data_IF_230311870930
#
_entry.id   IF_230311870930
#
_cell.length_a   1.000
_cell.length_b   1.000
_cell.length_c   1.000
_cell.angle_alpha   90.00
_cell.angle_beta   90.00
_cell.angle_gamma   90.00
#
_symmetry.space_group_name_H-M   'P 1'
#
loop_
_entity.id
_entity.type
_entity.pdbx_description
1 polymer ?
#
# COMPACT_ATOMS: atom_id res chain seq x y z
N UNK A 1 -11.85 -22.24 3.27
CA UNK A 1 -12.02 -20.71 3.57
C UNK A 1 -12.16 -20.37 1.72
N UNK A 2 -13.18 -20.31 1.51
CA UNK A 2 -13.05 -19.50 0.22
C UNK A 2 -12.37 -17.83 -0.01
N UNK A 3 -11.15 -17.72 -0.66
CA UNK A 3 -10.76 -17.06 -1.06
C UNK A 3 -11.69 -15.70 -1.89
N UNK A 4 -11.54 -14.40 -1.49
CA UNK A 4 -12.18 -12.89 -1.51
C UNK A 4 -11.41 -12.53 -2.91
N UNK A 5 -12.11 -12.32 -4.00
CA UNK A 5 -11.81 -12.08 -5.07
C UNK A 5 -11.54 -10.10 -4.86
N UNK A 6 -10.44 -9.59 -5.43
CA UNK A 6 -9.97 -8.57 -5.76
C UNK A 6 -10.50 -7.61 -6.67
N UNK A 7 -11.74 -8.12 -7.56
CA UNK A 7 -11.49 -7.74 -9.40
C UNK A 7 -10.47 -7.50 -9.83
N UNK A 8 -9.64 -6.96 -9.23
CA UNK A 8 -8.52 -6.70 -10.14
C UNK A 8 -7.32 -7.75 -11.14
N UNK A 9 -7.72 -7.90 -12.27
CA UNK A 9 -7.06 -8.54 -13.43
C UNK A 9 -5.91 -8.88 -13.05
N UNK A 10 -5.76 -10.35 -12.93
CA UNK A 10 -4.20 -10.65 -12.75
C UNK A 10 -3.84 -11.02 -10.66
N UNK A 11 -4.82 -10.35 -10.28
CA UNK A 11 -4.85 -10.50 -8.80
C UNK A 11 -5.23 -11.83 -8.69
N UNK A 12 -4.96 -12.43 -8.00
CA UNK A 12 -5.83 -13.80 -7.22
C UNK A 12 -6.74 -14.02 -6.09
N UNK A 13 -7.34 -15.02 -5.26
CA UNK A 13 -8.25 -14.38 -4.30
C UNK A 13 -7.06 -14.32 -3.05
N UNK A 14 -7.51 -13.24 -1.98
CA UNK A 14 -7.04 -12.82 -0.72
C UNK A 14 -7.76 -13.27 -0.03
N UNK A 15 -7.06 -13.39 1.54
CA UNK A 15 -8.04 -13.86 2.71
C UNK A 15 -8.97 -12.67 3.22
N UNK A 16 -10.05 -13.03 3.79
CA UNK A 16 -10.86 -12.12 4.67
C UNK A 16 -10.26 -11.10 5.87
N UNK A 17 -9.96 -10.37 6.20
CA UNK A 17 -9.16 -9.83 7.30
C UNK A 17 -7.78 -9.38 6.96
N UNK A 18 -7.82 -9.01 5.39
CA UNK A 18 -6.35 -9.13 4.57
C UNK A 18 -6.44 -7.18 4.80
N UNK A 19 -5.10 -6.72 5.49
CA UNK A 19 -4.75 -5.30 5.00
C UNK A 19 -3.85 -4.99 4.02
N UNK A 20 -3.79 -4.20 2.99
CA UNK A 20 -2.89 -4.49 2.29
C UNK A 20 -2.37 -2.76 1.77
N UNK A 21 -1.00 -2.54 1.25
CA UNK A 21 -0.61 -1.36 0.42
C UNK A 21 -0.52 -2.21 -1.04
N UNK A 22 -1.30 -1.12 -2.13
CA UNK A 22 -1.29 -0.64 -2.99
C UNK A 22 -0.31 0.38 -3.86
N UNK A 23 0.68 0.04 -4.35
CA UNK A 23 1.82 0.85 -4.73
C UNK A 23 1.38 0.98 -6.03
N UNK A 24 1.36 2.60 -6.43
CA UNK A 24 0.83 2.59 -8.04
C UNK A 24 1.50 3.92 -8.27
N UNK A 25 1.92 4.04 -10.12
CA UNK A 25 2.18 5.41 -9.94
C UNK A 25 1.05 6.43 -11.03
N UNK A 26 0.81 7.01 -10.34
CA UNK A 26 -0.54 7.83 -10.79
C UNK A 26 -1.80 7.31 -11.80
N UNK A 27 -2.61 8.43 -11.84
CA UNK A 27 -4.37 8.16 -11.93
C UNK A 27 -4.04 7.08 -12.77
N UNK A 28 -3.81 6.69 -14.12
CA UNK A 28 -3.93 5.78 -14.60
C UNK A 28 -3.86 4.21 -14.08
N UNK A 29 -2.51 3.68 -13.46
CA UNK A 29 -2.95 3.18 -12.60
C UNK A 29 -3.05 3.12 -11.11
N UNK A 30 -3.80 3.56 -10.46
CA UNK A 30 -4.69 3.82 -9.55
C UNK A 30 -6.18 3.37 -10.06
N UNK A 31 -6.60 4.11 -11.13
CA UNK A 31 -7.59 3.60 -11.80
C UNK A 31 -8.13 1.94 -11.99
N UNK A 32 -6.98 1.01 -12.43
CA UNK A 32 -6.99 0.27 -12.29
C UNK A 32 -6.78 -1.05 -11.38
N UNK A 33 -6.52 -0.66 -10.03
CA UNK A 33 -6.65 -1.07 -9.16
C UNK A 33 -7.84 -0.24 -7.90
N UNK A 34 -8.40 0.78 -8.40
CA UNK A 34 -9.63 1.47 -7.47
C UNK A 34 -10.65 0.77 -7.96
N UNK A 35 -11.26 1.01 -9.50
CA UNK A 35 -12.83 0.70 -10.02
C UNK A 35 -13.06 -0.65 -9.57
N UNK A 36 -11.57 -1.73 -10.66
CA UNK A 36 -12.33 -3.21 -9.82
C UNK A 36 -12.46 -3.65 -8.81
N UNK A 37 -11.88 -2.69 -7.48
CA UNK A 37 -12.21 -3.75 -6.19
C UNK A 37 -13.17 -2.66 -5.62
N UNK A 38 -13.93 -1.53 -6.43
CA UNK A 38 -14.93 -0.95 -5.84
C UNK A 38 -15.90 -1.74 -6.80
N UNK A 39 -15.79 -1.84 -8.53
CA UNK A 39 -16.93 -2.70 -8.89
C UNK A 39 -17.14 -4.05 -8.05
N UNK A 40 -16.08 -5.25 -8.20
CA UNK A 40 -16.19 -5.97 -7.07
C UNK A 40 -16.88 -6.59 -5.96
N UNK A 41 -16.69 -5.59 -5.39
CA UNK A 41 -17.40 -5.23 -3.88
C UNK A 41 -18.93 -5.04 -4.22
N UNK A 42 -19.27 -3.81 -5.13
CA UNK A 42 -20.74 -3.72 -5.25
C UNK A 42 -21.20 -4.95 -6.01
N UNK A 43 -21.05 -5.71 -6.97
CA UNK A 43 -21.38 -6.73 -7.38
C UNK A 43 -21.22 -8.42 -6.51
N UNK A 44 -20.45 -8.22 -5.11
CA UNK A 44 -20.45 -9.31 -4.28
C UNK A 44 -21.71 -8.83 -3.25
N UNK A 45 -22.08 -7.93 -2.91
CA UNK A 45 -23.29 -7.36 -2.12
C UNK A 45 -22.33 -6.72 -0.38
N UNK A 46 -21.05 -6.32 -1.29
CA UNK A 46 -20.09 -5.35 -0.10
C UNK A 46 -20.62 -4.39 0.18
N UNK A 47 -20.67 -4.17 1.61
CA UNK A 47 -20.57 -2.41 2.03
C UNK A 47 -19.22 -2.17 1.53
N UNK A 48 -19.14 -0.62 0.29
CA UNK A 48 -17.63 -0.17 -0.17
C UNK A 48 -17.49 1.08 0.70
N UNK A 49 -16.56 1.29 1.21
CA UNK A 49 -15.96 2.72 1.39
C UNK A 49 -14.76 2.77 0.59
N UNK A 50 -14.66 4.12 0.46
CA UNK A 50 -13.69 4.87 -0.41
C UNK A 50 -12.99 6.26 0.14
N UNK A 51 -12.17 6.45 0.35
CA UNK A 51 -11.44 7.65 1.02
C UNK A 51 -10.61 8.59 -0.13
N UNK A 52 -10.86 9.58 -0.85
CA UNK A 52 -9.96 9.81 -2.08
C UNK A 52 -10.03 11.68 -2.01
N UNK A 53 -9.08 12.16 -2.32
CA UNK A 53 -9.07 13.26 -2.41
C UNK A 53 -8.30 13.52 -4.68
N UNK A 54 -7.47 12.77 -5.09
CA UNK A 54 -6.75 12.63 -6.34
C UNK A 54 -8.76 12.84 -7.76
N UNK A 55 -9.37 12.25 -6.92
CA UNK A 55 -10.95 12.57 -8.17
C UNK A 55 -11.88 12.93 -7.09
N UNK A 56 -12.74 13.66 -7.72
CA UNK A 56 -14.22 14.08 -7.16
C UNK A 56 -14.68 12.68 -6.62
N UNK A 57 -15.52 12.93 -5.38
CA UNK A 57 -15.98 11.39 -4.87
C UNK A 57 -17.33 11.65 -5.89
N UNK A 58 -17.99 12.08 -6.78
CA UNK A 58 -19.20 12.44 -7.16
C UNK A 58 -18.96 11.55 -8.50
N UNK A 59 -17.39 11.77 -9.36
CA UNK A 59 -17.30 10.77 -10.36
C UNK A 59 -16.43 9.20 -9.93
N UNK A 60 -16.29 8.96 -8.87
CA UNK A 60 -15.86 7.80 -8.70
C UNK A 60 -17.05 7.20 -8.28
N UNK A 61 -18.33 7.63 -7.81
CA UNK A 61 -19.29 7.18 -7.66
C UNK A 61 -19.72 6.64 -8.54
N UNK A 62 -20.31 7.65 -9.72
CA UNK A 62 -20.86 7.58 -11.10
C UNK A 62 -20.02 6.37 -11.50
N UNK A 63 -18.77 6.37 -11.67
CA UNK A 63 -18.60 5.57 -12.47
C UNK A 63 -18.22 3.45 -12.03
N UNK A 64 -17.84 3.77 -10.55
CA UNK A 64 -17.84 2.51 -10.21
C UNK A 64 -19.80 1.92 -9.89
N UNK A 65 -20.71 2.88 -9.57
CA UNK A 65 -22.27 2.20 -9.85
C UNK A 65 -22.60 2.09 -10.88
N UNK A 66 -22.28 2.46 -12.07
CA UNK A 66 -22.56 2.97 -13.61
C UNK A 66 -23.70 3.11 -13.35
N UNK A 67 -24.52 3.24 -15.02
CA UNK A 67 -25.63 3.76 -15.59
C UNK A 67 -26.93 2.93 -14.52
N UNK A 68 -28.12 4.04 -14.48
CA UNK A 68 -29.29 3.24 -14.30
C UNK A 68 -29.65 1.90 -14.52
N UNK A 69 -30.09 1.40 -13.67
CA UNK A 69 -30.85 -0.36 -14.08
C UNK A 69 -31.11 -0.45 -12.81
N UNK A 70 -31.36 -2.03 -12.84
CA UNK A 70 -32.45 -2.69 -11.71
C UNK A 70 -31.61 -2.78 -10.56
N UNK A 71 -30.08 -3.33 -10.32
CA UNK A 71 -29.29 -2.78 -9.26
C UNK A 71 -29.03 -1.72 -8.65
N UNK A 72 -29.16 -0.29 -9.85
CA UNK A 72 -28.53 0.95 -9.51
C UNK A 72 -28.50 1.47 -8.00
N UNK A 73 -30.60 1.83 -7.64
CA UNK A 73 -30.04 1.49 -6.15
C UNK A 73 -29.53 0.84 -4.91
N UNK A 74 -29.33 -0.35 -5.32
CA UNK A 74 -28.75 -1.49 -4.21
C UNK A 74 -27.48 -0.18 -4.63
N UNK A 75 -26.58 -0.48 -5.13
CA UNK A 75 -25.16 -0.25 -5.40
C UNK A 75 -25.08 1.18 -5.21
N UNK A 76 -25.83 2.13 -5.09
CA UNK A 76 -25.32 3.13 -4.44
C UNK A 76 -25.75 3.64 -3.25
N UNK A 77 -26.58 2.79 -2.18
CA UNK A 77 -26.08 2.42 -1.41
C UNK A 77 -25.09 1.67 -0.16
N UNK A 78 -24.12 0.70 -1.18
CA UNK A 78 -23.44 -0.06 -1.09
C UNK A 78 -22.34 0.61 -0.93
N UNK A 79 -22.51 1.74 -2.30
CA UNK A 79 -21.00 2.71 -2.68
C UNK A 79 -20.76 4.32 -1.04
N UNK A 80 -20.06 4.23 0.21
CA UNK A 80 -19.86 5.69 0.41
C UNK A 80 -18.48 6.05 -0.34
N UNK A 81 -18.91 7.46 -0.56
CA UNK A 81 -17.19 8.15 -1.07
C UNK A 81 -16.81 8.99 -0.33
N UNK A 82 -16.08 9.75 -0.12
CA UNK A 82 -15.51 10.81 1.04
C UNK A 82 -14.18 11.12 0.52
N UNK A 83 -14.24 12.68 0.92
CA UNK A 83 -12.38 13.15 0.76
C UNK A 83 -12.00 12.67 1.60
N UNK A 84 -10.34 11.78 1.57
CA UNK A 84 -9.41 11.49 2.32
C UNK A 84 -9.46 12.58 2.96
N UNK A 85 -9.07 14.00 2.60
CA UNK A 85 -8.94 14.91 3.50
C UNK A 85 -10.06 14.99 4.92
N UNK A 86 -11.41 14.88 4.66
CA UNK A 86 -12.85 15.16 4.83
C UNK A 86 -12.94 13.63 6.62
N UNK A 87 -12.07 13.15 5.44
CA UNK A 87 -12.55 11.54 6.79
C UNK A 87 -11.11 11.55 7.88
N UNK A 88 -9.83 11.38 6.87
CA UNK A 88 -8.83 11.54 8.49
C UNK A 88 -8.34 12.81 8.88
N UNK A 89 -8.80 13.98 8.54
CA UNK A 89 -8.68 15.34 9.00
C UNK A 89 -10.28 15.69 9.94
N UNK A 90 -11.02 15.03 10.09
CA UNK A 90 -12.68 14.93 10.35
C UNK A 90 -12.51 16.06 11.77
N UNK A 91 -11.48 16.22 12.70
CA UNK A 91 -11.56 16.99 14.25
C UNK A 91 -10.48 18.31 14.00
N UNK A 92 -10.25 18.34 12.51
CA UNK A 92 -9.55 19.34 12.28
C UNK A 92 -7.49 18.68 11.91
N UNK A 93 -7.32 17.71 12.92
CA UNK A 93 -6.46 16.97 13.12
C UNK A 93 -6.14 15.83 12.40
N UNK A 94 -5.37 15.01 12.49
CA UNK A 94 -5.35 13.33 12.69
C UNK A 94 -5.19 12.82 13.83
N UNK A 95 -5.93 11.77 13.72
CA UNK A 95 -6.22 10.94 15.40
C UNK A 95 -6.10 9.51 14.87
N UNK A 96 -5.46 8.35 15.35
CA UNK A 96 -5.33 7.20 15.28
C UNK A 96 -7.04 7.04 15.79
N UNK A 97 -6.73 7.56 16.95
CA UNK A 97 -8.42 6.63 17.80
C UNK A 97 -9.76 7.03 17.01
N UNK A 98 -9.87 8.03 16.43
CA UNK A 98 -10.97 8.77 15.41
C UNK A 98 -10.89 7.81 14.57
N UNK A 99 -10.03 7.28 14.06
CA UNK A 99 -10.23 6.76 12.54
C UNK A 99 -10.37 4.97 12.54
N UNK A 100 -9.60 4.72 13.82
CA UNK A 100 -10.19 3.17 14.13
C UNK A 100 -11.74 3.66 14.20
N UNK A 101 -12.21 4.55 15.34
CA UNK A 101 -13.49 4.59 15.74
C UNK A 101 -14.56 4.65 14.48
N UNK A 102 -14.08 5.56 13.19
CA UNK A 102 -14.92 5.80 12.16
C UNK A 102 -15.28 4.73 11.52
N UNK A 103 -13.95 3.46 11.35
CA UNK A 103 -13.88 2.32 10.47
C UNK A 103 -14.73 1.33 11.24
N UNK A 104 -14.72 1.62 12.37
CA UNK A 104 -15.67 0.40 13.28
C UNK A 104 -16.93 0.91 13.11
N UNK A 105 -17.47 2.58 13.29
CA UNK A 105 -18.94 2.67 13.34
C UNK A 105 -19.36 2.37 11.50
N UNK A 106 -18.08 2.46 10.68
CA UNK A 106 -18.66 2.34 8.99
C UNK A 106 -18.95 0.47 9.10
N UNK A 107 -18.37 -0.57 9.74
CA UNK A 107 -18.53 -1.94 10.00
C UNK A 107 -19.82 -1.89 10.59
N UNK A 108 -20.41 -1.30 11.87
CA UNK A 108 -21.51 -1.64 12.16
C UNK A 108 -23.10 -0.90 11.67
N UNK A 109 -22.53 0.07 11.11
CA UNK A 109 -23.64 0.57 9.49
C UNK A 109 -23.86 -0.28 8.48
N UNK A 110 -22.60 -0.70 8.35
CA UNK A 110 -22.43 -2.22 7.44
C UNK A 110 -23.64 -2.89 7.89
N UNK A 111 -23.45 -3.81 8.96
CA UNK A 111 -24.48 -4.90 9.63
C UNK A 111 -25.38 -4.40 9.81
N UNK A 112 -25.83 -3.38 10.24
CA UNK A 112 -27.25 -3.24 10.37
C UNK A 112 -28.24 -2.66 9.18
N UNK A 113 -27.09 -2.46 8.25
CA UNK A 113 -28.30 -2.08 6.57
C UNK A 113 -27.88 -3.82 5.84
N UNK A 114 -27.79 -5.12 6.75
CA UNK A 114 -27.64 -5.92 5.98
C UNK A 114 -26.48 -6.44 5.15
N UNK A 115 -25.54 -5.81 5.08
CA UNK A 115 -23.89 -6.18 4.83
C UNK A 115 -23.30 -6.97 5.64
N UNK A 116 -22.61 -7.86 4.98
CA UNK A 116 -21.91 -9.11 5.83
C UNK A 116 -20.09 -8.54 5.73
N UNK A 117 -19.82 -7.67 4.68
CA UNK A 117 -18.66 -7.66 4.86
C UNK A 117 -18.33 -6.21 4.31
N UNK A 118 -17.22 -5.50 5.07
CA UNK A 118 -16.94 -4.12 4.72
C UNK A 118 -15.47 -4.27 3.80
N UNK A 119 -15.75 -3.48 2.05
CA UNK A 119 -14.92 -2.96 1.58
C UNK A 119 -14.10 -2.08 2.07
N UNK A 120 -12.95 -1.30 2.17
CA UNK A 120 -12.43 -0.08 2.20
C UNK A 120 -11.38 -0.13 0.94
N UNK A 121 -10.97 1.59 0.56
CA UNK A 121 -9.73 1.65 0.02
C UNK A 121 -9.74 3.18 0.33
N UNK A 122 -8.75 3.39 0.98
CA UNK A 122 -7.92 4.79 1.03
C UNK A 122 -6.69 5.42 1.00
N UNK A 123 -6.54 6.61 0.12
CA UNK A 123 -5.54 7.66 -0.23
C UNK A 123 -5.11 8.08 0.56
N UNK A 124 -3.50 8.37 0.94
CA UNK A 124 -2.64 8.46 2.02
C UNK A 124 -2.01 9.43 1.71
N UNK A 125 -2.55 10.55 0.45
CA UNK A 125 -1.47 11.97 0.13
C UNK A 125 -1.89 12.93 0.94
N UNK A 126 -3.12 12.87 1.66
CA UNK A 126 -3.32 13.66 2.47
C UNK A 126 -1.91 14.18 3.90
N UNK A 127 -1.46 13.32 4.04
CA UNK A 127 -0.07 14.05 5.04
C UNK A 127 0.58 14.22 4.06
N UNK A 128 0.41 15.11 2.98
CA UNK A 128 1.59 15.67 2.65
C UNK A 128 1.21 17.36 2.64
N UNK A 129 0.36 17.50 3.40
CA UNK A 129 -0.81 18.74 3.67
C UNK A 129 0.16 19.28 4.82
N UNK A 130 1.01 17.87 5.40
CA UNK A 130 1.27 18.42 6.94
C UNK A 130 0.56 18.80 8.10
N UNK A 131 -1.24 18.22 7.93
CA UNK A 131 -1.69 18.15 8.84
C UNK A 131 -1.18 17.84 10.02
N UNK A 132 -1.59 18.46 11.70
CA UNK A 132 -1.03 18.10 12.69
C UNK A 132 -1.32 16.89 13.11
N UNK A 133 -1.01 15.75 13.69
CA UNK A 133 -1.15 14.23 14.01
C UNK A 133 -0.52 13.29 12.67
N UNK A 134 -0.42 13.95 11.63
CA UNK A 134 0.08 13.33 10.77
C UNK A 134 1.67 12.16 10.92
N UNK A 135 2.19 12.40 11.57
CA UNK A 135 3.48 11.46 12.82
C UNK A 135 2.66 10.46 13.24
N UNK A 136 1.43 9.94 13.75
CA UNK A 136 1.00 8.84 14.32
C UNK A 136 0.33 8.43 12.89
N UNK A 137 0.31 8.46 11.60
CA UNK A 137 -0.03 7.70 10.44
C UNK A 137 0.43 6.21 10.42
N UNK A 138 1.84 5.53 10.67
CA UNK A 138 2.01 4.90 10.33
C UNK A 138 1.43 3.28 11.66
N UNK A 139 1.44 4.25 13.08
CA UNK A 139 0.60 3.88 14.27
C UNK A 139 -0.61 3.49 13.87
N UNK A 140 -1.20 4.27 13.10
CA UNK A 140 -2.67 3.96 12.42
C UNK A 140 -2.61 2.77 11.27
N UNK A 141 -2.22 2.87 10.11
CA UNK A 141 -1.03 1.60 9.76
C UNK A 141 -0.86 -0.17 10.36
N UNK A 142 -0.55 0.40 11.23
CA UNK A 142 -0.37 -0.78 11.86
C UNK A 142 -1.27 -1.29 12.29
N UNK A 143 -2.36 -0.35 12.95
CA UNK A 143 -3.36 -0.89 14.23
C UNK A 143 -4.46 -1.53 13.04
N UNK A 144 -4.46 -1.02 11.76
CA UNK A 144 -5.63 -1.48 10.77
C UNK A 144 -5.59 -3.36 10.30
N UNK A 145 -4.47 -3.29 11.03
CA UNK A 145 -4.20 -4.94 11.20
C UNK A 145 -4.90 -5.70 12.08
N UNK A 146 -5.11 -5.07 13.48
CA UNK A 146 -5.87 -5.71 14.27
C UNK A 146 -7.44 -5.62 14.36
N UNK A 147 -7.45 -4.22 13.09
CA UNK A 147 -8.82 -3.90 13.17
C UNK A 147 -9.74 -5.25 11.67
N UNK A 148 -9.00 -5.15 11.37
CA UNK A 148 -9.02 -6.56 10.42
C UNK A 148 -8.84 -7.66 10.73
N UNK A 149 -8.77 -7.74 11.94
CA UNK A 149 -8.99 -9.29 12.56
C UNK A 149 -10.22 -9.69 13.33
N UNK A 150 -10.65 -8.07 13.82
CA UNK A 150 -11.76 -8.36 14.93
C UNK A 150 -13.24 -8.37 13.66
N UNK A 151 -12.98 -7.82 12.40
CA UNK A 151 -14.19 -7.60 11.87
C UNK A 151 -14.30 -8.23 10.62
N UNK A 152 -15.39 -8.97 9.29
CA UNK A 152 -15.17 -9.06 8.09
C UNK A 152 -15.29 -8.20 7.54
N UNK A 153 -13.83 -7.47 7.06
CA UNK A 153 -13.59 -6.77 6.35
C UNK A 153 -12.02 -6.69 5.18
N UNK A 154 -11.70 -5.91 4.03
CA UNK A 154 -10.83 -5.73 3.86
C UNK A 154 -10.37 -4.36 3.54
N UNK A 155 -8.96 -4.42 3.61
CA UNK A 155 -8.19 -2.55 3.35
C UNK A 155 -7.20 -2.86 2.54
N UNK A 156 -7.56 -1.89 1.90
CA UNK A 156 -6.53 -1.07 0.31
C UNK A 156 -6.01 -0.04 0.93
N UNK A 157 -5.18 0.44 1.64
CA UNK A 157 -4.65 1.33 1.45
C UNK A 157 -3.63 1.77 -0.18
N UNK A 158 -3.78 2.95 -0.73
CA UNK A 158 -3.34 3.46 -1.50
C UNK A 158 -2.08 4.45 -1.42
N UNK A 159 -0.88 4.26 -2.24
CA UNK A 159 0.06 4.87 -2.19
C UNK A 159 0.43 5.22 -3.66
N UNK A 160 0.65 6.70 -3.82
CA UNK A 160 1.38 6.90 -5.47
C UNK A 160 2.59 6.88 -5.16
N UNK A 161 3.64 6.32 -6.01
CA UNK A 161 4.99 6.42 -5.82
C UNK A 161 5.56 7.30 -6.33
N UNK A 162 5.15 8.22 -6.95
CA UNK A 162 5.69 9.32 -7.50
C UNK A 162 5.54 10.43 -6.21
N UNK A 163 4.45 10.60 -5.66
CA UNK A 163 4.19 11.57 -4.65
C UNK A 163 5.13 10.98 -3.41
N UNK A 164 5.54 9.86 -2.81
CA UNK A 164 6.23 9.72 -1.40
C UNK A 164 7.50 9.52 -1.67
N UNK A 165 8.86 9.28 -0.29
CA UNK A 165 9.86 9.39 -0.54
C UNK A 165 10.03 7.96 -0.10
N UNK A 166 11.24 7.62 -0.51
CA UNK A 166 11.96 6.20 0.12
C UNK A 166 11.48 6.01 1.33
N UNK A 167 11.83 6.54 2.63
CA UNK A 167 12.17 6.77 3.64
C UNK A 167 10.51 6.14 3.88
N UNK A 168 9.83 6.79 3.52
CA UNK A 168 7.89 6.83 4.00
C UNK A 168 7.33 5.48 3.40
N UNK A 169 8.02 4.60 2.04
CA UNK A 169 7.51 3.46 1.94
C UNK A 169 8.25 2.41 2.79
N UNK A 170 9.28 2.78 2.92
CA UNK A 170 10.05 1.81 3.91
C UNK A 170 9.18 1.72 5.37
N UNK A 171 8.32 2.63 5.65
CA UNK A 171 7.60 2.60 6.45
C UNK A 171 5.97 1.89 6.27
N UNK A 172 5.61 1.56 5.09
CA UNK A 172 4.48 1.49 4.89
C UNK A 172 4.55 -0.15 4.85
N UNK A 173 6.09 -0.84 3.88
CA UNK A 173 6.46 -1.92 3.75
C UNK A 173 6.19 -2.79 5.37
N UNK A 174 7.07 -1.72 6.30
CA UNK A 174 6.73 -2.35 7.79
C UNK A 174 5.67 -2.61 8.46
N UNK A 175 4.75 -1.43 7.66
CA UNK A 175 3.23 -1.93 8.29
C UNK A 175 2.07 -2.71 7.52
N UNK A 176 2.37 -3.18 6.58
CA UNK A 176 1.55 -3.54 5.66
C UNK A 176 1.43 -5.51 5.72
N UNK A 177 0.69 -6.43 5.99
CA UNK A 177 1.65 -7.87 5.24
C UNK A 177 1.53 -8.13 4.25
N UNK A 178 0.86 -7.21 3.31
CA UNK A 178 0.89 -7.95 1.73
C UNK A 178 0.67 -6.30 1.02
N UNK A 179 1.69 -6.77 -0.02
CA UNK A 179 1.84 -5.53 -0.92
C UNK A 179 1.16 -5.78 -2.44
N UNK A 180 0.53 -4.77 -3.08
CA UNK A 180 -0.13 -5.12 -4.46
C UNK A 180 0.99 -4.43 -5.31
N UNK A 181 1.12 -4.42 -6.27
CA UNK A 181 2.71 -4.09 -7.20
C UNK A 181 2.22 -4.71 -8.50
N UNK A 182 2.26 -4.39 -9.59
CA UNK A 182 2.43 -4.40 -10.81
C UNK A 182 0.97 -5.60 -11.22
N UNK A 183 -0.32 -5.30 -10.70
CA UNK A 183 -1.40 -6.54 -10.28
C UNK A 183 -0.87 -8.40 -10.07
N UNK A 184 -0.10 -7.85 -9.14
CA UNK A 184 0.51 -9.10 -7.97
C UNK A 184 0.29 -8.80 -6.74
N UNK A 185 0.03 -9.69 -5.90
CA UNK A 185 -0.15 -9.76 -4.23
C UNK A 185 0.64 -10.35 -3.65
N UNK A 186 1.85 -9.80 -3.40
CA UNK A 186 2.89 -10.90 -2.54
C UNK A 186 2.30 -10.44 -1.18
N UNK A 187 3.07 -11.46 -0.40
CA UNK A 187 3.37 -11.78 0.96
C UNK A 187 4.66 -10.70 1.38
N UNK A 188 4.64 -9.69 2.19
CA UNK A 188 5.62 -8.71 2.89
C UNK A 188 6.26 -8.90 3.49
N UNK A 189 7.58 -9.80 3.33
CA UNK A 189 8.89 -10.05 3.55
C UNK A 189 9.38 -9.12 4.88
N UNK A 190 9.23 -7.95 4.87
CA UNK A 190 9.01 -6.64 5.38
C UNK A 190 8.56 -6.44 6.65
N UNK A 191 7.34 -6.72 6.22
CA UNK A 191 6.59 -6.55 7.49
C UNK A 191 6.82 -7.07 8.64
N UNK A 192 6.46 -6.13 10.04
CA UNK A 192 6.77 -6.16 11.45
C UNK A 192 5.25 -6.14 12.11
N UNK A 193 5.60 -7.21 13.16
CA UNK A 193 4.09 -7.12 13.76
C UNK A 193 3.66 -5.78 14.39
N UNK A 194 2.79 -5.50 14.59
CA UNK A 194 2.22 -4.04 15.43
C UNK A 194 3.09 -4.15 16.68
N UNK A 195 2.89 -4.92 17.70
CA UNK A 195 3.49 -4.82 18.86
C UNK A 195 4.96 -5.35 18.93
N UNK A 196 5.64 -5.12 17.63
CA UNK A 196 7.33 -4.63 17.63
C UNK A 196 7.38 -3.83 16.67
N UNK A 197 6.57 -3.51 15.88
CA UNK A 197 6.38 -1.85 15.06
C UNK A 197 6.37 -0.45 16.17
N UNK A 198 5.06 -0.31 16.84
CA UNK A 198 4.53 0.54 17.44
C UNK A 198 5.71 0.89 18.31
N UNK A 199 6.32 -0.05 19.53
CA UNK A 199 7.36 0.89 20.52
C UNK A 199 8.43 1.38 19.31
N UNK A 200 8.82 0.85 18.57
CA UNK A 200 10.51 1.16 17.64
C UNK A 200 10.12 2.62 16.57
N UNK A 201 8.65 2.79 16.34
CA UNK A 201 8.18 3.73 15.43
C UNK A 201 8.26 5.22 16.50
N UNK A 202 7.78 4.68 17.73
CA UNK A 202 7.54 5.94 18.78
C UNK A 202 8.62 6.33 19.53
N UNK A 203 9.74 5.29 19.46
CA UNK A 203 11.07 5.51 19.71
C UNK A 203 11.96 6.31 18.71
N UNK A 204 11.97 5.85 16.93
CA UNK A 204 12.04 6.67 16.07
C UNK A 204 11.60 7.81 15.67
N UNK A 205 10.45 8.05 15.97
CA UNK A 205 9.55 9.90 16.05
C UNK A 205 10.49 10.71 16.30
N UNK A 206 11.32 10.10 17.44
CA UNK A 206 12.11 11.62 18.29
C UNK A 206 13.10 12.13 16.66
N UNK A 207 12.97 11.08 16.19
CA UNK A 207 14.39 11.48 14.75
C UNK A 207 13.26 11.81 13.56
N UNK A 208 12.55 12.86 13.49
CA UNK A 208 11.77 13.40 12.33
C UNK A 208 12.02 12.58 10.86
N UNK A 209 10.51 12.01 10.04
CA UNK A 209 10.93 11.41 8.44
C UNK A 209 10.76 13.14 7.77
N UNK A 210 12.14 13.12 7.16
CA UNK A 210 11.58 14.75 6.84
C UNK A 210 10.43 14.68 5.18
N UNK A 211 9.43 15.17 4.60
CA UNK A 211 8.74 15.22 4.37
C UNK A 211 9.66 15.67 2.92
N UNK A 212 10.16 15.32 2.10
CA UNK A 212 11.38 15.56 0.87
C UNK A 212 9.47 15.55 -0.14
N UNK A 213 9.70 16.83 -0.86
CA UNK A 213 9.16 16.94 -2.43
C UNK A 213 10.32 16.39 -2.85
N UNK A 214 9.94 15.21 -3.39
CA UNK A 214 10.89 14.30 -4.50
C UNK A 214 10.69 15.49 -5.96
N UNK A 215 11.76 16.23 -5.80
CA UNK A 215 12.30 16.92 -7.66
C UNK A 215 12.97 15.45 -7.65
N UNK A 216 12.69 15.31 -9.03
CA UNK A 216 13.32 14.20 -10.03
C UNK A 216 14.88 14.24 -10.18
N UNK A 217 15.46 13.99 -9.16
CA UNK A 217 17.28 13.97 -9.53
C UNK A 217 17.31 13.75 -10.66
N UNK A 218 17.73 14.39 -11.42
CA UNK A 218 18.32 14.40 -12.83
C UNK A 218 19.59 13.51 -12.84
N UNK A 219 19.52 12.92 -13.73
CA UNK A 219 20.88 12.32 -14.63
C UNK A 219 22.18 13.15 -14.56
N UNK A 220 22.89 12.61 -13.72
CA UNK A 220 24.64 13.02 -14.00
C UNK A 220 25.40 12.37 -13.17
N UNK A 221 26.55 11.94 -13.72
CA UNK A 221 27.45 11.34 -13.08
C UNK A 221 28.07 9.92 -13.61
N UNK A 222 29.28 9.85 -14.75
CA UNK A 222 29.31 8.51 -15.07
C UNK A 222 29.65 7.15 -13.55
N UNK A 223 29.37 6.07 -14.29
CA UNK A 223 29.59 5.07 -13.60
C UNK A 223 28.67 4.57 -11.53
N UNK A 224 27.13 5.40 -11.53
CA UNK A 224 26.29 5.19 -10.63
C UNK A 224 24.84 5.46 -10.72
N UNK A 225 24.08 4.68 -10.24
CA UNK A 225 22.70 4.04 -10.52
C UNK A 225 22.39 2.86 -11.34
N UNK A 226 20.95 2.91 -11.57
CA UNK A 226 20.54 1.65 -12.45
C UNK A 226 21.00 1.17 -13.63
N UNK A 227 21.81 2.12 -14.33
CA UNK A 227 22.12 2.36 -15.49
C UNK A 227 23.85 1.46 -15.35
N UNK A 228 24.38 1.31 -14.29
CA UNK A 228 25.91 1.03 -13.96
C UNK A 228 25.35 -0.59 -13.21
N UNK A 229 24.46 -1.08 -13.02
CA UNK A 229 24.02 -2.45 -12.37
C UNK A 229 24.73 -3.60 -13.44
N UNK A 230 25.07 -4.44 -13.13
CA UNK A 230 25.40 -5.67 -14.07
C UNK A 230 24.48 -6.40 -14.14
N UNK A 231 24.28 -7.22 -15.31
CA UNK A 231 23.16 -8.24 -15.38
C UNK A 231 22.82 -9.26 -14.31
N UNK A 232 24.36 -9.39 -13.44
CA UNK A 232 24.36 -10.15 -12.27
C UNK A 232 23.39 -9.19 -11.26
N UNK A 233 23.87 -8.14 -11.00
CA UNK A 233 23.17 -7.50 -9.79
C UNK A 233 21.68 -7.20 -9.92
N UNK A 234 21.43 -7.04 -11.11
CA UNK A 234 19.86 -6.93 -11.65
C UNK A 234 18.83 -7.88 -11.41
N UNK A 235 19.46 -8.86 -11.73
CA UNK A 235 19.05 -10.50 -10.92
C UNK A 235 19.13 -10.67 -9.73
N UNK A 236 20.27 -10.20 -8.64
CA UNK A 236 19.52 -10.29 -7.39
C UNK A 236 18.76 -9.09 -6.96
N UNK A 237 18.89 -7.96 -7.69
CA UNK A 237 17.86 -6.91 -7.28
C UNK A 237 16.38 -7.71 -7.11
N UNK A 238 15.78 -8.01 -8.61
CA UNK A 238 14.48 -8.62 -9.04
C UNK A 238 14.81 -9.84 -7.84
N UNK A 239 15.21 -10.62 -7.16
CA UNK A 239 15.17 -12.25 -6.01
C UNK A 239 14.93 -11.19 -5.36
N UNK A 240 15.37 -10.03 -4.53
CA UNK A 240 15.25 -9.20 -3.37
C UNK A 240 14.02 -8.23 -3.45
N UNK A 241 13.95 -7.82 -4.75
CA UNK A 241 12.13 -7.46 -4.48
C UNK A 241 10.81 -8.10 -4.44
N UNK A 242 11.24 -9.47 -4.57
CA UNK A 242 10.47 -10.45 -4.09
C UNK A 242 10.41 -11.35 -2.78
N UNK A 243 10.98 -10.96 -2.23
CA UNK A 243 11.58 -10.98 -0.80
C UNK A 243 12.17 -12.23 -0.53
N UNK A 244 13.02 -13.07 -1.59
CA UNK A 244 13.45 -13.74 -1.35
C UNK A 244 15.10 -13.64 -0.76
N UNK A 245 15.34 -14.41 0.18
CA UNK A 245 16.26 -14.19 1.22
C UNK A 245 17.93 -14.56 0.27
N UNK A 246 18.81 -13.97 0.81
CA UNK A 246 20.57 -14.50 0.44
C UNK A 246 20.49 -15.89 -0.25
N UNK A 247 19.99 -16.56 1.07
CA UNK A 247 20.24 -18.16 1.06
C UNK A 247 19.41 -18.50 -0.47
N UNK A 248 18.43 -18.52 -0.58
CA UNK A 248 17.57 -18.82 -1.68
C UNK A 248 17.95 -18.11 -2.80
N UNK A 249 18.38 -16.65 -2.97
CA UNK A 249 19.23 -16.03 -4.03
C UNK A 249 20.24 -17.05 -4.72
N UNK A 250 21.46 -17.61 -3.34
CA UNK A 250 22.41 -17.83 -3.86
C UNK A 250 22.02 -19.63 -4.55
N UNK A 251 20.84 -20.06 -4.12
CA UNK A 251 20.65 -21.07 -4.52
C UNK A 251 19.78 -20.79 -5.96
N UNK A 252 18.88 -20.60 -6.33
CA UNK A 252 18.28 -19.81 -7.55
C UNK A 252 19.57 -19.78 -8.42
N UNK A 253 20.41 -18.46 -8.37
CA UNK A 253 21.55 -18.18 -9.33
C UNK A 253 22.57 -18.91 -8.94
N UNK A 254 22.77 -20.70 -8.39
CA UNK A 254 23.72 -21.24 -8.46
C UNK A 254 25.25 -20.73 -7.90
N UNK A 255 25.26 -19.71 -6.88
CA UNK A 255 26.28 -19.01 -6.50
C UNK A 255 26.00 -19.39 -4.54
N UNK A 256 27.28 -18.62 -3.77
CA UNK A 256 27.38 -19.00 -2.60
C UNK A 256 26.41 -17.67 -1.87
N UNK A 257 26.53 -17.96 -0.53
CA UNK A 257 25.95 -16.96 0.03
C UNK A 257 26.69 -15.47 0.21
N UNK A 258 27.95 -15.91 0.63
CA UNK A 258 29.15 -14.76 0.44
C UNK A 258 28.75 -13.87 -0.95
N UNK A 259 28.70 -14.85 -1.71
CA UNK A 259 29.07 -13.83 -3.38
C UNK A 259 27.62 -13.00 -3.15
N UNK A 260 26.36 -13.41 -3.16
CA UNK A 260 25.05 -12.43 -2.62
C UNK A 260 25.53 -11.19 -1.93
N UNK A 261 25.67 -11.81 -0.63
CA UNK A 261 26.18 -10.65 -0.04
C UNK A 261 26.90 -9.59 -0.66
N UNK A 262 27.89 -10.00 -0.67
CA UNK A 262 28.94 -8.68 -2.03
C UNK A 262 28.56 -8.01 -2.59
N UNK A 263 27.90 -8.48 -3.87
CA UNK A 263 26.81 -7.89 -4.66
C UNK A 263 25.94 -7.02 -4.07
N UNK A 264 25.08 -7.73 -2.92
CA UNK A 264 24.31 -6.38 -2.29
C UNK A 264 24.75 -5.48 -2.02
N UNK A 265 26.12 -5.92 -1.41
CA UNK A 265 27.11 -4.27 -1.10
C UNK A 265 27.75 -3.79 -2.23
N UNK A 266 27.42 -4.03 -3.17
CA UNK A 266 28.11 -3.18 -4.11
C UNK A 266 26.81 -2.97 -5.10
N UNK A 267 25.68 -3.38 -4.78
CA UNK A 267 24.42 -2.99 -5.18
C UNK A 267 23.87 -1.35 -4.30
N UNK A 268 24.17 -1.70 -3.02
CA UNK A 268 23.65 -0.71 -2.06
C UNK A 268 24.87 0.86 -2.18
N UNK A 269 26.21 0.29 -2.47
CA UNK A 269 26.63 1.66 -3.13
C UNK A 269 26.60 2.72 -4.51
N UNK A 270 26.38 1.65 -5.54
CA UNK A 270 25.76 2.12 -6.43
C UNK A 270 24.35 2.51 -6.51
N UNK A 271 23.42 2.33 -5.70
CA UNK A 271 21.68 3.06 -5.62
C UNK A 271 22.02 3.75 -4.15
N UNK A 272 23.03 3.97 -3.96
CA UNK A 272 22.94 4.78 -2.71
C UNK A 272 21.24 4.38 -1.84
N UNK A 273 21.59 3.16 -1.56
CA UNK A 273 20.48 2.31 -0.46
C UNK A 273 21.17 2.42 1.29
N UNK A 274 20.97 2.35 2.21
CA UNK A 274 21.22 1.38 3.19
C UNK A 274 20.62 0.09 3.83
N UNK A 275 19.78 -0.17 3.17
CA UNK A 275 19.10 -1.11 3.78
C UNK A 275 18.34 -1.98 2.71
N UNK A 276 18.31 -3.53 3.04
CA UNK A 276 17.35 -4.45 1.84
C UNK A 276 16.05 -4.24 1.63
N UNK A 277 15.31 -3.20 2.45
CA UNK A 277 13.80 -2.07 2.71
C UNK A 277 14.02 -1.32 1.48
N UNK A 278 14.86 -0.26 1.59
CA UNK A 278 15.20 0.43 1.07
C UNK A 278 15.52 0.45 -0.56
N UNK A 279 16.46 -0.86 -1.05
CA UNK A 279 17.12 -1.41 -2.16
C UNK A 279 15.14 -1.81 -2.95
N UNK A 280 14.47 -2.84 -2.44
CA UNK A 280 13.25 -2.87 -2.48
C UNK A 280 12.55 -2.08 -3.11
N UNK A 281 12.09 -0.63 -2.27
CA UNK A 281 11.28 0.39 -2.74
C UNK A 281 12.13 0.69 -3.58
N UNK A 282 13.20 1.30 -4.15
CA UNK A 282 13.86 1.62 -4.89
C UNK A 282 13.45 1.24 -6.22
N UNK A 283 13.58 -0.28 -6.14
CA UNK A 283 13.34 -1.44 -7.54
C UNK A 283 11.76 -0.72 -8.10
N UNK A 284 10.91 -0.80 -6.81
CA UNK A 284 9.37 -0.84 -7.34
C UNK A 284 9.39 0.54 -7.77
N UNK A 285 9.85 1.49 -7.58
CA UNK A 285 10.09 2.80 -8.51
C UNK A 285 10.46 2.74 -9.42
N UNK A 286 11.85 2.29 -9.68
CA UNK A 286 12.42 1.83 -11.22
C UNK A 286 11.53 1.10 -12.10
N UNK A 287 10.23 0.67 -11.89
CA UNK A 287 9.78 -0.29 -12.61
C UNK A 287 9.93 -1.48 -12.85
N UNK A 288 11.13 -2.25 -12.18
CA UNK A 288 11.59 -3.33 -12.02
C UNK A 288 10.52 -4.26 -11.54
N UNK A 289 9.53 -5.55 -12.47
CA UNK A 289 8.12 -6.00 -11.78
C UNK A 289 9.27 -7.49 -11.07
N UNK A 290 8.08 -7.64 -10.18
CA UNK A 290 8.40 -8.72 -9.67
C UNK A 290 8.28 -10.07 -10.77
N UNK A 291 8.81 -10.18 -11.51
CA UNK A 291 8.54 -11.81 -12.84
C UNK A 291 9.12 -13.11 -11.51
#
# INVERSE_FOLDING_TARGET
MDGLSLGIPGVGVVSPGTHFCALYSGPAERDRLLYPFLEEGLRQGDKCLCLIDDVEPELVRDRAVGQPGPDYSRRWAQLDVERSSDAYLRSGAFSVDDMVSFLAASVEVAVADDFDFLRAVGEISWVLSGAPGWEDLFVYESSLNHVVEEVPAILMCLYDLRKFGADMLVEVLHTHPKVLLDRTVIDNPHYMDPMEYVPAARAAAAVRYPLVRVEAHGEDGKDDGWASLTGAELRIVSCVSRGVTNRQVAEKLSVSRHTVDAHLKHIYLKLDVHSRVELTVLALRHGLPNG
#
